data_IF_587323271964
#
_entry.id   IF_587323271964
#
_cell.length_a   1.000
_cell.length_b   1.000
_cell.length_c   1.000
_cell.angle_alpha   90.00
_cell.angle_beta   90.00
_cell.angle_gamma   90.00
#
_symmetry.space_group_name_H-M   'P 1'
#
loop_
_entity.id
_entity.type
_entity.pdbx_description
1 polymer ?
#
# COMPACT_ATOMS: atom_id res chain seq x y z
N UNK A 1 -8.00 3.41 15.16
CA UNK A 1 -7.34 1.52 14.96
C UNK A 1 -6.33 1.71 14.11
N UNK A 2 -5.24 1.23 14.35
CA UNK A 2 -4.24 1.52 13.62
C UNK A 2 -4.14 0.62 12.31
N UNK A 3 -4.40 0.58 10.52
CA UNK A 3 -3.89 -0.48 10.05
C UNK A 3 -2.45 -0.60 9.54
N UNK A 4 -2.61 -1.97 8.82
CA UNK A 4 -0.98 -1.74 8.69
C UNK A 4 -1.36 -1.82 6.87
N UNK A 5 -0.44 -1.85 6.58
CA UNK A 5 0.02 -1.58 4.79
C UNK A 5 0.85 -2.96 4.16
N UNK A 6 0.42 -3.35 3.16
CA UNK A 6 1.13 -4.01 2.16
C UNK A 6 1.66 -3.94 0.67
N UNK A 7 2.38 -4.28 0.15
CA UNK A 7 2.87 -4.00 -1.00
C UNK A 7 1.83 -5.35 -2.32
N UNK A 8 1.75 -4.92 -3.00
CA UNK A 8 1.10 -5.55 -3.95
C UNK A 8 1.95 -6.09 -5.34
N UNK A 9 2.11 -6.75 -6.15
CA UNK A 9 2.54 -7.24 -7.11
C UNK A 9 1.94 -6.87 -8.80
N UNK A 10 2.51 -5.99 -9.11
CA UNK A 10 1.70 -5.55 -10.72
C UNK A 10 2.18 -6.94 -12.06
N UNK A 11 3.45 -7.36 -11.63
CA UNK A 11 3.63 -8.80 -12.50
C UNK A 11 4.38 -9.75 -11.24
N UNK A 12 3.43 -10.61 -10.97
CA UNK A 12 4.39 -11.97 -10.41
C UNK A 12 5.38 -12.16 -11.04
N UNK A 13 4.87 -12.43 -12.51
CA UNK A 13 6.17 -13.44 -13.10
C UNK A 13 7.17 -12.95 -13.14
N UNK A 14 7.96 -11.32 -12.83
CA UNK A 14 8.91 -10.77 -13.10
C UNK A 14 8.76 -10.00 -11.67
N UNK A 15 8.15 -10.45 -10.54
CA UNK A 15 8.69 -10.05 -9.53
C UNK A 15 8.56 -8.08 -9.15
N UNK A 16 7.71 -7.61 -9.95
CA UNK A 16 7.32 -6.26 -9.97
C UNK A 16 6.30 -5.45 -9.14
N UNK A 17 6.64 -4.85 -7.90
CA UNK A 17 5.98 -4.23 -7.29
C UNK A 17 5.26 -3.23 -7.82
N UNK A 18 4.44 -3.40 -7.45
CA UNK A 18 2.52 -2.00 -8.15
C UNK A 18 3.31 -0.75 -7.42
N UNK A 19 3.22 0.33 -8.35
CA UNK A 19 3.93 1.38 -7.92
C UNK A 19 2.18 2.37 -8.03
N UNK A 20 1.34 1.70 -8.44
CA UNK A 20 0.00 2.43 -8.62
C UNK A 20 -1.35 2.11 -7.42
N UNK A 21 -0.68 0.98 -6.43
CA UNK A 21 -2.03 0.27 -5.73
C UNK A 21 -0.67 -0.31 -4.25
N UNK A 22 -1.96 -0.12 -2.90
CA UNK A 22 -1.54 -0.75 -2.16
C UNK A 22 -2.56 -0.88 -1.25
N UNK A 23 -2.50 -2.21 -0.32
CA UNK A 23 -3.54 -2.92 0.44
C UNK A 23 -3.20 -2.67 1.85
N UNK A 24 -4.24 -2.34 2.53
CA UNK A 24 -4.57 -2.09 3.82
C UNK A 24 -5.09 -3.25 4.28
N UNK A 25 -4.41 -3.31 5.39
CA UNK A 25 -4.89 -4.98 6.44
C UNK A 25 -6.29 -5.20 6.49
N UNK A 26 -7.60 -4.33 6.23
CA UNK A 26 -8.93 -4.78 6.17
C UNK A 26 -9.03 -5.07 4.40
N UNK A 27 -8.60 -4.99 3.92
CA UNK A 27 -8.67 -5.94 2.73
C UNK A 27 -8.71 -4.94 1.32
N UNK A 28 -8.67 -3.38 1.67
CA UNK A 28 -9.17 -2.43 0.94
C UNK A 28 -7.61 -2.51 -0.02
N UNK A 29 -8.20 -1.73 -1.40
CA UNK A 29 -7.11 -1.43 -2.19
C UNK A 29 -6.98 -0.08 -2.37
N UNK A 30 -5.95 0.53 -2.08
CA UNK A 30 -5.45 1.77 -1.83
C UNK A 30 -4.92 2.62 -3.22
N UNK A 31 -5.62 3.07 -3.96
CA UNK A 31 -4.97 3.94 -4.82
C UNK A 31 -3.73 4.71 -4.64
N UNK A 32 -2.62 4.40 -5.23
CA UNK A 32 -1.36 5.86 -5.19
C UNK A 32 -1.62 7.10 -5.83
N UNK A 33 -2.57 7.99 -4.90
CA UNK A 33 -2.72 9.03 -5.23
C UNK A 33 -3.22 10.44 -4.42
N UNK A 34 -2.36 11.27 -4.62
CA UNK A 34 -1.94 12.22 -3.77
C UNK A 34 -3.32 12.99 -2.93
N UNK A 35 -4.39 12.83 -3.84
CA UNK A 35 -5.47 13.12 -3.68
C UNK A 35 -6.33 12.17 -2.89
N UNK A 36 -6.28 11.27 -3.29
CA UNK A 36 -6.99 10.28 -2.49
C UNK A 36 -6.94 10.15 -0.75
N UNK A 37 -7.81 10.68 0.06
CA UNK A 37 -7.44 10.62 1.37
C UNK A 37 -6.59 9.05 2.29
N UNK A 38 -7.26 7.80 1.60
CA UNK A 38 -6.88 6.73 2.08
C UNK A 38 -5.29 6.37 2.02
N UNK A 39 -4.58 7.04 0.77
CA UNK A 39 -3.09 7.26 0.52
C UNK A 39 -2.68 8.06 1.35
N UNK A 40 -3.49 9.20 1.39
CA UNK A 40 -2.43 9.98 2.23
C UNK A 40 -2.22 9.56 3.73
N UNK A 41 -3.33 9.19 4.14
CA UNK A 41 -3.53 8.21 5.81
C UNK A 41 -1.88 7.13 5.69
N UNK A 42 -2.10 6.63 4.56
CA UNK A 42 -0.84 5.69 4.46
C UNK A 42 0.44 6.48 4.11
N UNK A 43 0.54 7.36 3.58
CA UNK A 43 1.51 8.20 3.55
C UNK A 43 2.06 8.38 5.51
N UNK A 44 1.36 9.26 6.04
CA UNK A 44 1.50 9.53 7.20
C UNK A 44 1.93 8.46 8.31
N UNK A 45 1.21 7.18 8.21
CA UNK A 45 1.30 5.67 8.70
C UNK A 45 2.96 5.45 8.29
N UNK A 46 3.47 6.06 6.97
CA UNK A 46 4.46 5.28 6.52
C UNK A 46 5.73 6.13 7.29
N UNK A 47 5.16 6.87 7.38
CA UNK A 47 6.67 7.84 8.02
C UNK A 47 7.22 7.23 9.40
N UNK A 48 6.43 6.40 9.98
CA UNK A 48 7.24 5.51 11.13
C UNK A 48 6.55 3.79 11.12
N UNK A 49 6.19 3.50 9.62
CA UNK A 49 6.34 2.28 10.07
C UNK A 49 6.36 1.78 8.43
N UNK A 50 6.78 0.72 8.01
CA UNK A 50 7.28 -0.11 6.66
C UNK A 50 6.45 -0.91 6.19
N UNK A 51 5.95 -0.69 5.11
CA UNK A 51 4.90 -1.65 4.68
C UNK A 51 5.47 -3.20 4.28
N UNK A 52 4.68 -4.38 4.71
CA UNK A 52 4.81 -5.47 4.25
C UNK A 52 5.19 -5.43 2.57
N UNK A 53 6.17 -6.51 2.82
CA UNK A 53 6.55 -6.98 1.06
C UNK A 53 5.41 -7.78 0.90
N UNK A 54 5.59 -7.97 -0.62
CA UNK A 54 4.31 -8.47 -1.75
C UNK A 54 4.52 -9.79 -1.41
N UNK A 55 3.53 -10.58 -1.51
CA UNK A 55 3.50 -11.93 -1.25
C UNK A 55 3.52 -12.70 -2.98
#
# INVERSE_FOLDING_TARGET
>A
MTFTYKQVYSDRINNIISTTSIIRSDGASIPVDPDNIDYQEYLEWAKTNTAEPAD
#
